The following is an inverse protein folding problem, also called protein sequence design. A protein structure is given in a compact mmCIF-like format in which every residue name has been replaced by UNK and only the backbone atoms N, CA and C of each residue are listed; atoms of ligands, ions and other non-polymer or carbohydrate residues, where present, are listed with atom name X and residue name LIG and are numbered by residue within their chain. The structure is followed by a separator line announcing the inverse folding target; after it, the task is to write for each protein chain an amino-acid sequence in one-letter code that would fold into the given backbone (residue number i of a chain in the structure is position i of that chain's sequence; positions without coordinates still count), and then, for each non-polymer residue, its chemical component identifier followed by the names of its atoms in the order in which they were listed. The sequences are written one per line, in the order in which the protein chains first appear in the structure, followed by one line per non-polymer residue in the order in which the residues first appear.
data_IF_700560171908
#
_entry.id   IF_700560171908
#
_cell.length_a   1.000
_cell.length_b   1.000
_cell.length_c   1.000
_cell.angle_alpha   90.00
_cell.angle_beta   90.00
_cell.angle_gamma   90.00
#
_symmetry.space_group_name_H-M   'P 1'
#
loop_
_entity.id
_entity.type
_entity.pdbx_description
1 polymer ?
#
# COMPACT_ATOMS: atom_id res chain seq x y z
N UNK A 1 9.47 0.36 7.94
CA UNK A 1 9.15 0.18 6.39
C UNK A 1 7.29 0.50 6.59
N UNK A 2 6.72 1.09 5.92
CA UNK A 2 5.35 0.93 5.64
C UNK A 2 4.59 -0.38 5.71
N UNK A 3 5.64 -0.82 4.93
CA UNK A 3 4.99 -2.83 4.75
C UNK A 3 5.17 -3.30 6.40
N UNK A 4 6.15 -2.98 6.84
CA UNK A 4 6.32 -3.91 8.37
C UNK A 4 5.09 -3.28 9.73
N UNK A 5 4.64 -2.12 9.14
CA UNK A 5 3.69 -1.79 10.09
C UNK A 5 2.48 -2.26 9.54
N UNK A 6 1.97 -2.85 8.61
CA UNK A 6 0.74 -3.83 8.25
C UNK A 6 1.25 -5.40 8.85
N UNK A 7 2.74 -5.12 9.48
CA UNK A 7 2.75 -6.87 9.96
C UNK A 7 3.26 -7.31 8.70
N UNK A 8 4.12 -6.73 8.11
CA UNK A 8 4.81 -7.46 7.18
C UNK A 8 6.01 -8.39 7.99
N UNK A 9 6.58 -9.51 7.66
CA UNK A 9 8.13 -9.78 7.86
C UNK A 9 8.93 -9.41 7.09
N UNK A 10 9.59 -8.07 7.02
CA UNK A 10 11.02 -7.60 6.08
C UNK A 10 12.31 -7.36 6.91
N UNK A 11 13.09 -8.05 6.60
CA UNK A 11 14.46 -7.63 6.68
C UNK A 11 15.35 -7.15 5.71
N UNK A 12 15.75 -5.71 5.67
CA UNK A 12 16.73 -4.97 4.91
C UNK A 12 18.07 -5.12 5.23
N UNK A 13 19.06 -5.73 4.40
CA UNK A 13 20.25 -5.42 4.55
C UNK A 13 21.05 -5.10 3.01
N UNK A 14 21.71 -3.73 3.46
CA UNK A 14 21.78 -3.15 1.66
C UNK A 14 21.16 -3.15 0.76
N UNK A 15 21.31 -3.63 -0.10
CA UNK A 15 20.75 -3.38 -1.57
C UNK A 15 19.79 -5.01 -1.63
N UNK A 16 19.77 -5.43 -0.57
CA UNK A 16 18.62 -6.40 -0.19
C UNK A 16 17.72 -7.11 0.65
N UNK A 17 17.03 -7.38 0.93
CA UNK A 17 15.36 -7.75 1.21
C UNK A 17 15.14 -9.15 1.40
N UNK A 18 15.01 -9.72 2.79
CA UNK A 18 14.35 -10.93 2.60
C UNK A 18 12.96 -10.72 3.10
N UNK A 19 12.00 -11.19 2.68
CA UNK A 19 10.60 -11.08 2.93
C UNK A 19 10.41 -13.00 3.08
N UNK A 20 9.91 -12.74 4.41
CA UNK A 20 9.30 -14.02 5.00
C UNK A 20 7.89 -13.84 4.83
N UNK A 21 6.96 -14.86 4.07
CA UNK A 21 5.84 -14.98 3.80
C UNK A 21 4.64 -14.78 5.59
N UNK A 22 4.12 -13.98 5.33
CA UNK A 22 3.05 -14.14 6.40
C UNK A 22 1.52 -14.25 5.50
N UNK A 23 0.76 -15.45 6.84
CA UNK A 23 -0.32 -15.86 6.15
C UNK A 23 -1.50 -14.63 6.07
N UNK A 24 -1.42 -13.48 6.86
CA UNK A 24 -2.04 -12.32 6.70
C UNK A 24 -1.91 -10.95 6.86
N UNK A 25 -2.05 -9.34 5.91
CA UNK A 25 -1.73 -8.37 6.29
C UNK A 25 -2.74 -7.94 7.28
N UNK A 26 -2.49 -6.64 7.82
CA UNK A 26 -3.24 -6.10 8.92
C UNK A 26 -3.37 -4.74 8.45
N UNK A 27 -4.61 -4.13 7.87
CA UNK A 27 -5.04 -2.84 7.87
C UNK A 27 -4.23 -1.78 8.71
N UNK A 28 -3.88 -0.52 8.04
CA UNK A 28 -2.92 0.31 9.26
C UNK A 28 -2.92 1.23 8.48
N UNK A 29 -2.65 2.93 9.78
CA UNK A 29 -2.48 3.97 8.47
C UNK A 29 -1.17 4.05 8.19
N UNK A 30 -0.91 4.23 7.05
CA UNK A 30 0.36 4.27 6.36
C UNK A 30 0.94 5.62 5.23
N UNK A 31 2.18 5.74 5.22
CA UNK A 31 2.67 6.76 4.66
C UNK A 31 3.44 7.12 3.10
N UNK A 32 2.63 7.17 2.17
CA UNK A 32 3.18 7.03 0.65
C UNK A 32 4.18 8.21 0.61
N UNK A 33 5.79 7.85 0.35
CA UNK A 33 6.69 8.32 0.01
C UNK A 33 7.49 8.32 -1.69
N UNK A 34 6.87 7.61 -1.91
CA UNK A 34 7.33 7.99 -3.73
C UNK A 34 6.34 7.08 -4.68
N UNK A 35 6.85 6.89 -5.60
CA UNK A 35 5.28 6.68 -6.75
C UNK A 35 5.68 5.32 -7.07
N UNK A 36 6.49 4.22 -6.54
CA UNK A 36 6.57 2.72 -6.53
C UNK A 36 6.13 2.33 -5.37
N UNK A 37 6.87 3.26 -3.91
CA UNK A 37 6.54 2.47 -2.52
C UNK A 37 4.77 2.45 -2.46
N UNK A 38 4.24 3.87 -2.81
CA UNK A 38 2.50 4.13 -2.92
C UNK A 38 2.31 2.87 -3.61
N UNK A 39 2.38 2.67 -4.43
CA UNK A 39 1.55 1.88 -5.41
C UNK A 39 1.60 0.21 -4.61
N UNK A 40 2.36 -0.04 -4.43
CA UNK A 40 3.43 -0.93 -3.42
C UNK A 40 2.20 -1.16 -2.41
N UNK A 41 1.83 -0.07 -1.21
CA UNK A 41 1.29 0.19 -0.22
C UNK A 41 -0.28 -0.32 -1.15
N UNK A 42 -0.46 0.04 -1.92
CA UNK A 42 -2.17 0.08 -2.39
C UNK A 42 -2.23 -1.58 -2.71
N UNK A 43 -1.28 -2.03 -3.23
CA UNK A 43 -1.71 -3.99 -3.17
C UNK A 43 -1.77 -4.47 -1.95
N UNK A 44 -0.41 -4.10 -1.17
CA UNK A 44 -0.87 -4.34 0.19
C UNK A 44 -2.11 -4.32 0.95
N UNK A 45 -2.46 -3.32 1.01
CA UNK A 45 -3.88 -2.96 1.33
C UNK A 45 -5.28 -3.43 1.24
N UNK A 46 -4.93 -3.83 -0.30
CA UNK A 46 -6.33 -4.74 -1.23
C UNK A 46 -5.93 -6.15 -0.46
N UNK A 47 -5.17 -6.46 0.03
CA UNK A 47 -4.19 -8.02 0.60
C UNK A 47 -4.99 -7.65 1.91
N UNK A 48 -4.54 -7.07 2.80
CA UNK A 48 -4.77 -6.21 3.85
C UNK A 48 -5.92 -7.44 4.80
N UNK A 49 -6.24 -7.35 6.06
CA UNK A 49 -7.19 -7.65 6.73
C UNK A 49 -7.63 -6.30 7.68
N UNK A 50 -8.95 -5.64 7.53
CA UNK A 50 -9.36 -4.32 7.98
C UNK A 50 -8.65 -3.36 6.95
N UNK A 51 -9.06 -1.88 7.53
CA UNK A 51 -8.82 -0.57 6.79
C UNK A 51 -7.52 -0.42 7.01
N UNK A 52 -7.03 -0.28 5.84
CA UNK A 52 -6.32 0.73 5.38
C UNK A 52 -6.08 1.83 4.72
N UNK A 53 -5.29 2.92 5.75
CA UNK A 53 -5.22 4.00 5.25
C UNK A 53 -4.26 5.25 4.85
N UNK A 54 -4.08 5.12 3.32
CA UNK A 54 -2.78 5.45 3.07
C UNK A 54 -2.54 7.34 2.81
N UNK A 55 -1.66 7.80 3.00
CA UNK A 55 -1.36 9.32 3.23
C UNK A 55 -0.83 9.81 2.38
N UNK A 56 -0.53 10.92 1.95
CA UNK A 56 0.48 11.52 1.35
C UNK A 56 0.39 11.02 -0.10
N UNK A 57 -0.70 10.94 -0.67
CA UNK A 57 -1.01 9.82 -2.16
C UNK A 57 -0.46 10.75 -3.26
N UNK A 58 -0.06 12.10 -3.02
CA UNK A 58 0.26 12.89 -4.30
C UNK A 58 1.39 12.33 -5.31
N UNK A 59 1.93 11.72 -4.46
CA UNK A 59 3.27 10.94 -5.50
C UNK A 59 2.26 9.70 -6.42
N UNK A 60 0.76 9.20 -6.12
CA UNK A 60 0.50 7.79 -6.93
C UNK A 60 -0.17 8.85 -7.82
N UNK A 61 -0.62 10.15 -7.88
CA UNK A 61 -1.48 10.81 -9.03
C UNK A 61 -0.01 11.40 -10.55
N UNK A 62 1.20 11.41 -9.83
CA UNK A 62 2.28 11.72 -11.29
C UNK A 62 2.25 10.26 -12.22
N UNK A 63 2.18 9.13 -11.51
CA UNK A 63 2.36 8.13 -12.53
C UNK A 63 1.66 6.63 -12.48
N UNK A 64 0.09 7.25 -11.85
CA UNK A 64 -1.16 6.04 -12.11
C UNK A 64 -2.31 6.81 -12.17
N UNK A 65 -2.36 7.26 -13.32
CA UNK A 65 -3.65 7.91 -13.86
C UNK A 65 -4.87 7.51 -13.64
N UNK A 66 -6.09 7.43 -12.51
CA UNK A 66 -7.65 7.02 -12.24
C UNK A 66 -7.20 5.71 -11.81
N UNK A 67 -6.11 5.77 -11.12
CA UNK A 67 -5.86 4.47 -10.14
C UNK A 67 -7.24 3.56 -9.50
N UNK A 68 -7.70 4.76 -8.68
CA UNK A 68 -8.84 4.38 -7.71
C UNK A 68 -10.49 3.90 -8.91
N UNK A 69 -10.65 4.85 -9.81
CA UNK A 69 -11.74 4.24 -10.71
C UNK A 69 -11.24 3.00 -11.38
N UNK A 70 -10.12 2.75 -12.16
CA UNK A 70 -9.36 1.15 -12.05
C UNK A 70 -9.67 -0.04 -11.53
N UNK A 71 -9.61 0.35 -10.65
CA UNK A 71 -8.66 -0.72 -9.21
C UNK A 71 -11.02 -1.00 -8.64
N UNK A 72 -11.16 0.46 -8.30
CA UNK A 72 -12.86 0.44 -8.27
C UNK A 72 -13.58 -0.72 -9.63
N UNK A 73 -13.35 -0.60 -10.81
CA UNK A 73 -13.90 -1.19 -11.71
C UNK A 73 -13.66 -2.74 -12.00
N UNK A 74 -12.44 -2.96 -11.30
CA UNK A 74 -12.22 -4.92 -11.00
C UNK A 74 -13.07 -5.16 -10.19
N UNK A 75 -13.39 -4.75 -9.00
CA UNK A 75 -14.14 -5.12 -7.90
C UNK A 75 -13.39 -4.69 -6.18
N UNK A 76 -12.40 -3.65 -6.42
CA UNK A 76 -12.02 -3.34 -5.40
C UNK A 76 -12.95 -2.56 -4.45
N UNK A 77 -12.54 -2.71 -3.43
CA UNK A 77 -13.28 -1.45 -1.78
C UNK A 77 -11.93 -1.11 -1.39
N UNK A 78 -12.28 0.41 -3.04
CA UNK A 78 -11.07 1.64 -2.58
C UNK A 78 -11.90 2.42 -2.80
N UNK A 79 -11.40 3.93 -2.36
CA UNK A 79 -11.86 4.98 -2.21
C UNK A 79 -10.74 6.50 -2.31
N UNK A 80 -10.83 7.52 -2.68
CA UNK A 80 -10.24 8.56 -2.47
C UNK A 80 -11.02 9.33 -1.38
N UNK A 81 -10.61 9.92 0.02
CA UNK A 81 -11.19 10.66 0.75
C UNK A 81 -10.13 12.24 0.74
N UNK A 82 -11.25 13.28 0.37
CA UNK A 82 -10.72 14.52 0.88
C UNK A 82 -9.92 14.25 1.79
N UNK A 83 -8.79 15.15 2.42
CA UNK A 83 -7.90 15.45 2.87
C UNK A 83 -8.87 16.15 4.28
#
# INVERSE_FOLDING_TARGET
SELVRMGADITVSGNHAIVRGRKTLQGAPVMATDLRASASLVVAGLAAQGLTEIHRVYHLDRGYANLVEKLSALGARIERKPA
#
